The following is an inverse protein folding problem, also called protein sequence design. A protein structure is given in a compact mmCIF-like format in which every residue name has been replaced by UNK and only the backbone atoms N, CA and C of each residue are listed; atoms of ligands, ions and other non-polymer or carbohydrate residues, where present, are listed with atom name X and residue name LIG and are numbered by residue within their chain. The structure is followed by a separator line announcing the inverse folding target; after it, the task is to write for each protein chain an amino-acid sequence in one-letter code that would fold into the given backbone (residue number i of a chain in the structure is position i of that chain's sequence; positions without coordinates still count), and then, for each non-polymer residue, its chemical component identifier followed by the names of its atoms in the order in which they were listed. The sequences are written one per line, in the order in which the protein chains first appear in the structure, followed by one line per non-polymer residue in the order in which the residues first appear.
data_IF_951992495993
#
_entry.id   IF_951992495993
#
_cell.length_a   1.000
_cell.length_b   1.000
_cell.length_c   1.000
_cell.angle_alpha   90.00
_cell.angle_beta   90.00
_cell.angle_gamma   90.00
#
_symmetry.space_group_name_H-M   'P 1'
#
loop_
_entity.id
_entity.type
_entity.pdbx_description
1 polymer ?
#
# COMPACT_ATOMS: atom_id res chain seq x y z
N UNK A 1 -2.76 -12.64 19.45
CA UNK A 1 -1.49 -12.64 19.26
C UNK A 1 -2.23 -14.03 17.99
N UNK A 2 -0.99 -13.99 17.26
CA UNK A 2 -1.43 -14.38 15.79
C UNK A 2 -1.08 -16.13 16.07
N UNK A 3 -2.28 -17.09 15.54
CA UNK A 3 -2.07 -18.22 15.10
C UNK A 3 -1.38 -18.80 14.14
N UNK A 4 -0.53 -20.22 14.01
CA UNK A 4 -0.57 -20.75 12.71
C UNK A 4 -1.84 -21.41 12.35
N UNK A 5 -2.42 -21.07 11.31
CA UNK A 5 -3.84 -21.44 10.74
C UNK A 5 -3.53 -22.20 9.13
N UNK A 6 -2.12 -22.80 9.20
CA UNK A 6 -2.46 -23.69 7.94
C UNK A 6 -3.26 -24.64 7.64
N UNK A 7 -3.51 -25.44 9.26
CA UNK A 7 -5.16 -26.23 8.54
C UNK A 7 -6.26 -26.10 8.47
N UNK A 8 -6.26 -24.41 8.05
CA UNK A 8 -7.86 -23.57 7.48
C UNK A 8 -7.75 -23.78 6.07
N UNK A 9 -6.72 -24.37 6.03
CA UNK A 9 -6.23 -24.15 3.98
C UNK A 9 -7.39 -25.67 3.90
N UNK A 10 -8.52 -25.47 2.74
CA UNK A 10 -8.45 -26.65 2.75
C UNK A 10 -7.97 -27.65 1.82
N UNK A 11 -8.31 -29.22 2.56
CA UNK A 11 -7.42 -30.31 2.41
C UNK A 11 -7.77 -30.28 0.69
N UNK A 12 -8.46 -30.25 -0.37
CA UNK A 12 -8.01 -29.89 -1.37
C UNK A 12 -7.57 -29.17 -2.65
N UNK A 13 -6.63 -27.99 -1.87
CA UNK A 13 -6.25 -27.46 -2.50
C UNK A 13 -4.74 -27.39 -1.50
N UNK A 14 -4.07 -28.67 -0.73
CA UNK A 14 -2.66 -29.62 -0.39
C UNK A 14 -2.42 -29.93 -2.06
N UNK A 15 -3.25 -30.43 -2.88
CA UNK A 15 -2.51 -30.68 -4.28
C UNK A 15 -2.23 -30.07 -4.80
N UNK A 16 -2.70 -28.71 -4.76
CA UNK A 16 -1.77 -27.66 -6.15
C UNK A 16 -1.25 -26.81 -5.49
N UNK A 17 -1.18 -26.95 -4.08
CA UNK A 17 -0.05 -26.13 -3.13
C UNK A 17 1.54 -26.74 -3.50
N UNK A 18 2.62 -26.20 -3.78
CA UNK A 18 3.56 -26.25 -4.18
C UNK A 18 3.63 -26.85 -5.71
N UNK A 19 3.14 -26.27 -6.72
CA UNK A 19 3.34 -26.32 -7.87
C UNK A 19 4.12 -25.34 -8.49
N UNK A 20 5.55 -26.35 -9.13
CA UNK A 20 6.17 -25.71 -10.30
C UNK A 20 5.86 -24.79 -10.99
N UNK A 21 5.99 -23.78 -11.43
CA UNK A 21 5.79 -22.81 -12.47
C UNK A 21 7.35 -23.00 -13.44
N UNK A 22 7.32 -22.34 -14.39
CA UNK A 22 8.98 -21.91 -15.15
C UNK A 22 8.02 -20.17 -15.78
N UNK A 23 8.84 -19.79 -16.06
CA UNK A 23 8.50 -17.86 -16.20
C UNK A 23 9.48 -17.72 -16.89
N UNK A 24 9.35 -17.17 -18.27
CA UNK A 24 10.78 -17.04 -19.35
C UNK A 24 11.36 -15.38 -18.62
N UNK A 25 12.48 -16.01 -18.43
CA UNK A 25 13.53 -14.70 -17.85
C UNK A 25 13.57 -13.39 -19.15
N UNK A 26 13.54 -12.44 -18.76
CA UNK A 26 13.63 -11.41 -19.67
C UNK A 26 14.41 -10.54 -18.59
N UNK A 27 14.39 -8.70 -19.03
CA UNK A 27 14.70 -7.45 -18.95
C UNK A 27 13.91 -6.13 -19.29
N UNK A 28 13.88 -5.42 -18.80
CA UNK A 28 13.02 -4.26 -19.31
C UNK A 28 14.15 -3.76 -20.13
N UNK A 29 14.22 -3.06 -21.73
CA UNK A 29 14.58 -2.43 -22.65
C UNK A 29 14.28 -1.31 -22.65
N UNK A 30 14.44 -0.26 -22.88
CA UNK A 30 14.64 0.93 -22.82
C UNK A 30 13.84 1.24 -24.51
N UNK A 31 13.06 1.57 -24.84
CA UNK A 31 12.53 1.52 -26.77
C UNK A 31 12.83 3.17 -27.05
N UNK A 32 12.80 4.51 -25.79
CA UNK A 32 12.98 5.75 -26.56
C UNK A 32 14.00 6.25 -25.32
N UNK A 33 14.59 7.44 -25.86
CA UNK A 33 15.31 8.74 -25.24
C UNK A 33 14.93 8.28 -23.91
N UNK A 34 16.02 8.69 -22.63
CA UNK A 34 15.13 8.70 -21.28
C UNK A 34 15.86 10.08 -20.77
N UNK A 35 14.95 11.33 -20.25
CA UNK A 35 14.87 11.91 -19.87
C UNK A 35 15.05 12.00 -18.16
N UNK A 36 16.34 12.47 -17.66
CA UNK A 36 16.98 11.97 -16.10
C UNK A 36 16.58 12.92 -15.89
N UNK A 37 16.06 14.20 -16.00
CA UNK A 37 16.02 15.56 -15.38
C UNK A 37 15.15 15.11 -13.71
N UNK A 38 14.18 14.54 -14.47
CA UNK A 38 13.24 14.69 -13.10
C UNK A 38 13.81 13.50 -11.71
N UNK A 39 14.85 13.18 -11.67
CA UNK A 39 16.00 12.15 -11.09
C UNK A 39 16.84 12.90 -10.35
N UNK A 40 17.18 13.93 -11.06
CA UNK A 40 18.62 14.98 -10.41
C UNK A 40 18.35 15.17 -9.35
N UNK A 41 17.04 15.86 -8.77
CA UNK A 41 17.22 16.45 -7.45
C UNK A 41 17.49 15.09 -6.18
N UNK A 42 16.68 14.05 -6.47
CA UNK A 42 16.90 13.29 -5.73
C UNK A 42 17.68 12.22 -6.07
N UNK A 43 18.96 12.04 -6.93
CA UNK A 43 19.91 11.67 -7.08
C UNK A 43 21.29 12.60 -6.51
N UNK A 44 21.37 14.04 -6.73
CA UNK A 44 22.42 14.67 -5.50
C UNK A 44 22.09 14.69 -4.72
N UNK A 45 21.03 14.56 -3.75
CA UNK A 45 20.67 14.03 -2.40
C UNK A 45 21.19 13.40 -1.78
N UNK A 46 20.79 11.87 -2.90
CA UNK A 46 21.05 10.62 -2.35
C UNK A 46 23.01 10.44 -2.34
N UNK A 47 22.84 11.15 -3.20
CA UNK A 47 24.94 10.91 -3.35
C UNK A 47 25.40 11.77 -2.11
N UNK A 48 24.71 12.86 -1.70
CA UNK A 48 24.91 14.02 -0.75
C UNK A 48 25.36 12.88 0.92
N UNK A 49 23.87 12.25 0.96
CA UNK A 49 23.42 11.81 2.12
C UNK A 49 24.32 10.44 2.00
N UNK A 50 24.60 9.64 1.30
CA UNK A 50 25.61 8.31 0.69
C UNK A 50 27.05 9.02 1.05
N UNK A 51 27.70 9.77 0.96
CA UNK A 51 29.06 10.09 1.21
C UNK A 51 29.13 10.99 2.59
N UNK A 52 28.00 10.96 3.10
CA UNK A 52 28.29 11.73 4.39
C UNK A 52 27.22 11.75 5.44
N UNK A 53 27.11 10.89 6.46
CA UNK A 53 25.92 10.93 7.72
C UNK A 53 25.76 12.27 7.80
N UNK A 54 24.55 12.76 7.70
CA UNK A 54 23.63 13.75 8.34
C UNK A 54 23.20 13.30 9.50
N UNK A 55 23.28 14.31 10.48
CA UNK A 55 22.28 13.77 11.95
C UNK A 55 20.84 14.57 11.13
N UNK A 56 19.91 13.89 11.75
CA UNK A 56 18.47 14.41 11.88
C UNK A 56 17.98 14.54 12.64
N UNK A 57 17.27 15.68 12.78
CA UNK A 57 16.60 15.99 14.46
C UNK A 57 14.85 15.77 13.89
N UNK A 58 13.81 14.68 13.59
CA UNK A 58 12.94 14.52 13.22
C UNK A 58 11.67 15.28 13.35
N UNK A 59 11.78 16.30 14.40
CA UNK A 59 10.63 17.24 14.79
C UNK A 59 10.73 18.06 14.18
N UNK A 60 12.02 18.74 14.11
CA UNK A 60 12.52 19.83 13.77
C UNK A 60 12.63 19.73 12.59
N UNK A 61 12.78 18.88 11.60
CA UNK A 61 12.57 18.59 10.13
C UNK A 61 10.99 18.68 9.93
N UNK A 62 10.19 17.97 10.69
CA UNK A 62 8.82 17.75 9.83
C UNK A 62 8.32 19.58 10.56
N UNK A 63 8.18 20.48 11.62
CA UNK A 63 8.28 21.74 11.38
C UNK A 63 8.25 22.44 10.61
N UNK A 64 9.71 22.68 10.28
CA UNK A 64 10.79 23.43 9.25
C UNK A 64 9.84 23.05 7.84
N UNK A 65 9.77 22.08 7.76
CA UNK A 65 9.06 21.39 6.00
C UNK A 65 7.67 22.22 6.09
N UNK A 66 6.41 21.76 7.24
CA UNK A 66 5.28 22.54 7.38
C UNK A 66 5.53 23.79 7.36
N UNK A 67 6.40 24.47 7.72
CA UNK A 67 6.13 26.31 8.12
C UNK A 67 7.01 26.54 6.80
N UNK A 68 7.58 26.06 5.72
CA UNK A 68 8.27 26.86 4.46
C UNK A 68 6.87 26.40 3.58
N UNK A 69 6.12 25.16 3.54
CA UNK A 69 5.38 25.10 3.29
C UNK A 69 3.89 25.86 3.15
N UNK A 70 3.79 26.27 4.30
CA UNK A 70 2.82 27.83 4.60
C UNK A 70 3.37 29.00 4.11
N UNK A 71 4.63 28.87 4.18
CA UNK A 71 5.43 30.51 3.87
C UNK A 71 5.23 29.89 1.96
N UNK A 72 5.31 29.17 1.75
CA UNK A 72 5.17 29.09 0.34
C UNK A 72 6.91 29.01 0.02
N UNK A 73 7.78 28.86 0.66
CA UNK A 73 9.03 29.03 0.08
C UNK A 73 9.53 27.30 -0.47
N UNK A 74 8.93 26.75 0.27
CA UNK A 74 9.25 25.18 0.02
C UNK A 74 9.85 24.68 -1.00
N UNK A 75 8.94 24.87 -2.38
CA UNK A 75 9.74 24.78 -4.10
C UNK A 75 10.93 25.33 -3.96
N UNK A 76 11.52 26.48 -3.68
CA UNK A 76 12.71 26.81 -3.56
C UNK A 76 13.72 26.20 -2.81
N UNK A 77 13.26 24.78 -1.96
CA UNK A 77 14.37 24.10 -1.53
C UNK A 77 14.20 23.21 -1.34
N UNK A 78 13.24 22.75 -1.91
CA UNK A 78 13.08 21.05 -2.60
C UNK A 78 13.91 20.59 -2.04
N UNK A 79 15.19 20.50 -2.71
CA UNK A 79 16.55 20.14 -2.79
C UNK A 79 17.03 19.38 -1.49
N UNK A 80 16.81 20.67 -0.89
CA UNK A 80 17.63 20.67 0.45
C UNK A 80 16.52 19.49 1.32
N UNK A 81 15.64 20.15 1.20
CA UNK A 81 14.50 18.77 1.66
C UNK A 81 14.42 17.50 1.50
N UNK A 82 14.72 17.02 0.59
CA UNK A 82 14.58 15.83 -0.50
C UNK A 82 16.20 15.19 0.42
N UNK A 83 17.00 15.86 0.61
CA UNK A 83 18.34 15.47 1.51
C UNK A 83 18.10 15.29 2.77
N UNK A 84 17.36 16.05 3.25
CA UNK A 84 17.19 15.80 4.35
C UNK A 84 16.15 14.55 5.05
N UNK A 85 15.10 14.37 4.27
CA UNK A 85 14.28 13.44 4.55
C UNK A 85 14.85 11.95 3.97
N UNK A 86 15.67 12.01 3.12
CA UNK A 86 16.46 11.05 2.46
C UNK A 86 17.30 10.70 3.66
N UNK A 87 17.89 11.75 4.09
CA UNK A 87 18.71 11.48 5.63
C UNK A 87 18.14 10.68 6.38
N UNK A 88 17.04 10.96 6.97
CA UNK A 88 16.19 10.64 8.06
C UNK A 88 15.95 8.74 7.66
N UNK A 89 15.38 8.79 6.68
CA UNK A 89 15.24 7.91 6.04
C UNK A 89 15.88 6.29 6.04
N UNK A 90 17.40 6.98 5.86
CA UNK A 90 18.55 6.07 5.38
C UNK A 90 19.03 5.90 6.75
N UNK A 91 18.86 6.84 7.68
CA UNK A 91 19.55 6.40 9.18
C UNK A 91 18.24 5.91 9.94
N UNK A 92 17.25 4.93 9.31
CA UNK A 92 16.28 4.13 9.99
C UNK A 92 16.55 2.72 9.07
N UNK A 93 18.02 2.60 8.30
CA UNK A 93 18.49 1.46 7.90
C UNK A 93 18.21 1.50 6.41
N UNK A 94 17.80 2.10 5.75
CA UNK A 94 16.88 2.11 4.37
C UNK A 94 18.39 2.87 3.37
N UNK A 95 18.36 2.47 2.27
CA UNK A 95 19.10 3.09 1.08
C UNK A 95 18.75 2.46 -0.59
N UNK A 96 18.86 3.66 -1.03
CA UNK A 96 18.74 3.87 -2.35
C UNK A 96 20.19 3.20 -3.33
N UNK A 97 20.13 2.33 -3.99
CA UNK A 97 21.59 2.56 -5.02
C UNK A 97 22.47 3.44 -5.40
N UNK A 98 23.64 3.48 -6.09
CA UNK A 98 23.82 4.29 -6.89
C UNK A 98 23.33 4.64 -8.14
N UNK A 99 22.49 5.53 -8.76
CA UNK A 99 22.34 6.30 -9.75
C UNK A 99 22.56 5.41 -10.95
N UNK A 100 22.08 4.75 -11.62
CA UNK A 100 21.84 4.64 -13.00
C UNK A 100 20.69 4.59 -14.14
N UNK A 101 20.86 4.77 -15.03
CA UNK A 101 19.55 4.56 -16.21
C UNK A 101 19.02 2.84 -16.51
N UNK A 102 19.62 2.13 -15.72
CA UNK A 102 18.47 0.52 -15.69
C UNK A 102 17.34 0.72 -14.66
N UNK A 103 16.39 -0.48 -15.50
CA UNK A 103 15.35 -0.03 -14.95
C UNK A 103 14.89 -0.03 -13.53
N UNK A 104 16.02 -1.45 -12.96
CA UNK A 104 16.00 -1.66 -11.60
C UNK A 104 15.88 -0.23 -10.33
N UNK A 105 17.50 -0.24 -11.05
CA UNK A 105 17.62 1.24 -10.26
C UNK A 105 16.64 2.78 -10.35
N UNK A 106 15.77 2.86 -11.12
CA UNK A 106 15.10 4.04 -12.24
C UNK A 106 13.93 3.57 -10.68
N UNK A 107 13.15 2.82 -11.05
CA UNK A 107 11.97 2.03 -9.94
C UNK A 107 12.20 2.14 -8.71
N UNK A 108 13.39 1.94 -8.21
CA UNK A 108 13.73 1.76 -6.78
C UNK A 108 13.64 3.60 -6.33
N UNK A 109 14.06 4.48 -7.07
CA UNK A 109 13.92 6.04 -7.03
C UNK A 109 12.52 6.26 -7.25
N UNK A 110 11.86 6.01 -7.92
CA UNK A 110 10.34 5.92 -8.25
C UNK A 110 9.39 5.65 -6.96
N UNK A 111 10.27 4.76 -6.11
CA UNK A 111 9.33 3.62 -5.31
C UNK A 111 9.35 4.32 -3.76
N UNK A 112 11.02 5.17 -3.39
CA UNK A 112 11.23 5.71 -2.79
C UNK A 112 10.43 7.32 -2.38
N UNK A 113 9.89 7.68 -4.13
CA UNK A 113 9.12 8.84 -4.12
C UNK A 113 7.94 9.00 -3.70
N UNK A 114 7.10 7.60 -4.33
CA UNK A 114 5.77 7.49 -4.48
C UNK A 114 5.10 6.71 -3.36
N UNK A 115 6.33 5.70 -2.45
CA UNK A 115 5.65 4.99 -1.99
C UNK A 115 5.85 5.33 -0.21
N UNK A 116 7.09 6.02 0.00
CA UNK A 116 7.99 6.39 1.22
C UNK A 116 7.73 7.74 1.31
N UNK A 117 7.99 8.45 0.39
CA UNK A 117 7.74 10.28 0.92
C UNK A 117 6.52 10.57 0.74
N UNK A 118 5.62 10.18 -0.43
CA UNK A 118 4.19 10.83 -0.72
C UNK A 118 3.52 9.87 1.05
N UNK A 119 4.14 8.61 0.65
CA UNK A 119 2.40 8.10 1.56
C UNK A 119 3.00 7.42 3.85
N UNK A 120 4.44 7.97 3.48
CA UNK A 120 4.87 7.37 5.20
C UNK A 120 5.85 8.90 5.49
N UNK A 121 6.84 9.32 4.45
CA UNK A 121 7.86 9.86 5.65
C UNK A 121 7.24 11.32 6.07
N UNK A 122 6.73 11.87 5.33
CA UNK A 122 5.57 13.27 5.40
C UNK A 122 5.06 13.57 6.48
N UNK A 123 4.11 12.70 6.79
CA UNK A 123 3.65 12.24 7.41
C UNK A 123 4.18 12.07 8.67
N UNK A 124 5.38 10.96 9.11
CA UNK A 124 5.99 10.58 10.11
C UNK A 124 6.69 11.95 10.79
N UNK A 125 7.27 12.69 9.88
CA UNK A 125 7.75 13.83 10.27
C UNK A 125 7.14 14.66 10.94
N UNK A 126 5.75 15.35 9.85
CA UNK A 126 4.82 16.16 10.77
C UNK A 126 4.08 15.40 12.22
N UNK A 127 3.89 14.34 12.57
CA UNK A 127 3.54 13.57 13.41
C UNK A 127 4.46 14.23 14.60
N UNK A 128 5.55 13.78 14.09
CA UNK A 128 6.90 13.99 15.22
C UNK A 128 7.02 15.41 15.95
N UNK A 129 6.37 16.35 14.74
CA UNK A 129 6.81 17.73 14.85
C UNK A 129 5.63 18.26 15.74
N UNK A 130 4.59 17.68 15.81
CA UNK A 130 2.89 17.80 16.14
C UNK A 130 3.02 17.30 17.54
N UNK A 131 4.32 15.86 17.91
CA UNK A 131 4.13 15.65 19.61
C UNK A 131 4.94 16.49 19.63
N UNK A 132 6.14 17.29 19.21
CA UNK A 132 7.24 18.00 20.23
C UNK A 132 6.86 19.61 19.96
N UNK A 133 6.39 19.84 19.36
CA UNK A 133 5.75 21.71 19.15
C UNK A 133 4.44 21.97 18.90
N UNK A 134 3.53 21.44 20.10
CA UNK A 134 1.75 20.92 19.50
C UNK A 134 0.82 22.53 19.43
N UNK A 135 1.59 23.59 20.14
CA UNK A 135 1.29 25.07 20.21
C UNK A 135 1.80 26.19 18.56
N UNK A 136 3.43 25.27 18.21
CA UNK A 136 3.29 26.19 17.22
C UNK A 136 2.72 25.68 16.00
N UNK A 137 2.71 23.62 16.07
CA UNK A 137 2.26 23.44 14.90
C UNK A 137 0.72 23.58 14.80
N UNK A 138 -0.09 23.58 15.63
CA UNK A 138 -1.51 24.38 15.60
C UNK A 138 -1.55 25.66 15.34
N UNK A 139 -0.53 26.75 15.86
CA UNK A 139 -0.10 27.81 14.90
C UNK A 139 -0.50 28.25 13.56
N UNK A 140 0.45 27.00 13.21
CA UNK A 140 0.81 27.15 11.48
C UNK A 140 -0.13 26.28 10.75
N UNK A 141 -1.53 25.50 11.41
CA UNK A 141 -2.47 24.77 10.54
C UNK A 141 -3.30 26.06 10.12
N UNK A 142 -3.62 27.38 11.40
CA UNK A 142 -4.68 28.10 11.60
C UNK A 142 -5.87 27.56 11.88
N UNK A 143 -6.02 28.42 12.92
CA UNK A 143 -7.56 27.87 14.09
C UNK A 143 -8.95 28.59 12.92
N UNK A 144 -9.07 27.43 11.95
CA UNK A 144 -10.36 27.66 11.54
C UNK A 144 -11.26 26.25 11.85
N UNK A 145 -12.29 26.55 12.92
CA UNK A 145 -13.11 25.61 13.20
C UNK A 145 -13.82 24.53 12.01
N UNK A 146 -13.08 23.58 11.74
CA UNK A 146 -13.68 22.71 11.21
C UNK A 146 -15.10 21.76 10.97
N UNK A 147 -15.76 21.43 9.89
CA UNK A 147 -16.31 20.53 10.15
C UNK A 147 -17.19 19.28 10.28
N UNK A 148 -16.95 18.78 11.36
CA UNK A 148 -17.08 16.87 11.39
C UNK A 148 -18.11 16.82 11.78
N UNK A 149 -19.37 17.33 11.52
CA UNK A 149 -20.62 16.73 11.40
C UNK A 149 -21.56 15.14 10.83
N UNK A 150 -20.62 15.50 9.63
CA UNK A 150 -20.54 13.81 8.90
C UNK A 150 -19.97 12.71 9.95
N UNK A 151 -18.75 13.09 10.29
CA UNK A 151 -17.74 11.86 11.48
C UNK A 151 -18.91 11.96 12.64
N UNK A 152 -19.25 13.08 12.88
CA UNK A 152 -19.99 13.32 14.53
C UNK A 152 -21.66 12.46 14.51
N UNK A 153 -21.97 12.45 13.14
CA UNK A 153 -23.42 11.61 13.34
C UNK A 153 -22.81 10.41 13.12
N UNK A 154 -21.92 9.49 12.49
CA UNK A 154 -21.54 8.31 12.46
C UNK A 154 -21.00 7.79 13.98
N UNK A 155 -20.48 8.92 14.85
CA UNK A 155 -20.19 8.49 16.13
C UNK A 155 -21.36 8.32 17.06
N UNK A 156 -22.28 8.75 16.63
CA UNK A 156 -23.43 9.35 17.91
C UNK A 156 -24.04 8.06 17.24
N UNK A 157 -24.49 7.60 16.45
CA UNK A 157 -25.19 6.34 15.57
C UNK A 157 -24.72 5.02 16.53
N UNK A 158 -23.39 5.05 16.65
CA UNK A 158 -22.83 3.99 17.15
C UNK A 158 -22.55 4.18 18.62
N UNK A 159 -22.21 5.03 19.04
CA UNK A 159 -22.82 6.03 20.80
C UNK A 159 -24.32 5.15 21.44
N UNK A 160 -25.24 5.55 20.39
CA UNK A 160 -26.80 5.12 20.69
C UNK A 160 -26.95 4.07 20.12
N UNK A 161 -26.30 3.20 19.67
CA UNK A 161 -26.32 1.72 19.65
C UNK A 161 -26.30 0.70 20.08
N UNK A 162 -26.79 -0.91 20.64
CA UNK A 162 -26.73 -1.83 21.27
C UNK A 162 -25.95 -2.66 20.97
N UNK A 163 -24.73 -2.00 20.12
CA UNK A 163 -23.38 -3.50 19.22
C UNK A 163 -21.98 -3.24 20.66
N UNK A 164 -22.06 -4.66 20.68
CA UNK A 164 -21.29 -4.94 21.28
C UNK A 164 -19.73 -4.08 21.23
N UNK A 165 -18.74 -3.67 22.19
CA UNK A 165 -17.85 -3.17 21.83
C UNK A 165 -17.73 -1.87 20.99
N UNK A 166 -18.80 -1.07 21.42
CA UNK A 166 -19.28 0.25 20.52
C UNK A 166 -18.19 1.05 21.03
N UNK A 167 -17.30 1.43 22.47
CA UNK A 167 -16.45 2.22 22.58
C UNK A 167 -15.11 2.02 21.23
N UNK A 168 -14.78 0.61 22.00
CA UNK A 168 -13.46 -0.16 21.03
C UNK A 168 -13.92 0.62 19.07
N UNK A 169 -14.94 -0.08 18.95
CA UNK A 169 -15.36 0.66 17.87
C UNK A 169 -15.74 2.43 17.01
N UNK A 170 -15.48 2.81 18.09
CA UNK A 170 -15.54 4.18 17.81
C UNK A 170 -14.19 4.97 17.86
N UNK A 171 -13.43 4.43 18.89
CA UNK A 171 -11.73 4.72 19.04
C UNK A 171 -10.93 4.20 17.61
N UNK A 172 -11.20 2.80 16.94
CA UNK A 172 -11.03 2.59 15.82
C UNK A 172 -11.67 3.72 14.31
N UNK A 173 -12.82 3.86 14.56
CA UNK A 173 -12.78 5.18 13.73
C UNK A 173 -12.23 6.37 13.72
N UNK A 174 -12.12 6.88 15.07
CA UNK A 174 -11.43 8.10 15.21
C UNK A 174 -9.61 7.95 14.69
N UNK A 175 -9.55 6.89 15.67
CA UNK A 175 -7.94 6.63 14.79
C UNK A 175 -7.83 6.63 13.19
N UNK A 176 -8.21 5.79 12.78
CA UNK A 176 -8.68 6.27 11.06
C UNK A 176 -8.67 7.24 10.81
N UNK A 177 -9.31 8.13 11.34
CA UNK A 177 -9.77 9.61 10.90
C UNK A 177 -8.40 10.77 11.87
N UNK A 178 -7.33 9.76 12.35
CA UNK A 178 -6.21 10.42 12.70
C UNK A 178 -6.55 11.08 14.18
N UNK A 179 -7.70 10.70 15.17
CA UNK A 179 -8.06 11.35 16.61
C UNK A 179 -7.41 9.98 17.08
N UNK A 180 -6.56 10.59 18.24
CA UNK A 180 -5.96 9.72 19.12
C UNK A 180 -6.74 9.98 20.63
N UNK A 181 -7.81 9.07 21.05
CA UNK A 181 -8.36 9.35 22.35
C UNK A 181 -8.46 7.90 23.15
N UNK A 182 -7.92 8.30 24.23
CA UNK A 182 -7.75 6.86 25.39
C UNK A 182 -9.28 6.55 25.91
N UNK A 183 -9.69 7.69 25.61
CA UNK A 183 -11.49 7.32 26.54
C UNK A 183 -12.26 8.37 25.93
N UNK A 184 -13.29 7.88 25.93
CA UNK A 184 -14.37 8.43 25.29
C UNK A 184 -15.46 8.60 26.47
N UNK A 185 -15.25 9.76 27.41
CA UNK A 185 -16.25 9.88 28.53
C UNK A 185 -17.61 11.03 27.73
N UNK A 186 -18.31 10.35 27.38
CA UNK A 186 -19.50 11.15 26.33
C UNK A 186 -20.86 11.00 27.13
N UNK A 187 -21.44 11.91 27.45
CA UNK A 187 -23.15 11.65 28.32
C UNK A 187 -23.78 10.61 27.11
N UNK A 188 -24.73 10.02 27.74
CA UNK A 188 -25.84 9.26 26.88
C UNK A 188 -26.60 10.39 26.06
N UNK A 189 -26.85 11.18 26.49
CA UNK A 189 -27.53 12.65 25.72
C UNK A 189 -26.79 13.56 25.29
N UNK A 190 -25.47 12.88 24.60
CA UNK A 190 -24.82 13.75 23.79
C UNK A 190 -25.14 14.30 22.16
N UNK A 191 -24.95 15.32 21.75
CA UNK A 191 -25.79 15.56 20.24
C UNK A 191 -24.48 15.75 19.29
N UNK A 192 -24.79 15.75 18.29
CA UNK A 192 -23.82 15.18 17.01
C UNK A 192 -23.22 16.86 17.21
N UNK A 193 -23.58 18.18 17.99
CA UNK A 193 -22.94 19.25 17.77
C UNK A 193 -22.04 19.59 19.00
N UNK A 194 -21.74 18.45 19.81
CA UNK A 194 -21.20 18.28 20.85
C UNK A 194 -19.89 17.65 21.01
N UNK A 195 -20.55 16.23 20.22
CA UNK A 195 -19.24 15.59 19.14
C UNK A 195 -18.43 16.79 18.26
N UNK A 196 -18.67 16.71 17.77
CA UNK A 196 -18.24 17.66 16.73
C UNK A 196 -17.58 18.90 17.37
N UNK A 197 -17.88 19.81 18.68
CA UNK A 197 -17.07 20.43 18.99
C UNK A 197 -16.02 19.58 19.77
N UNK A 198 -16.28 18.45 20.49
CA UNK A 198 -15.26 17.57 20.72
C UNK A 198 -13.91 17.24 20.00
N UNK A 199 -14.98 16.81 18.58
CA UNK A 199 -13.58 16.53 17.33
C UNK A 199 -13.02 17.67 16.97
N UNK A 200 -13.69 18.82 17.20
CA UNK A 200 -12.88 20.58 16.93
C UNK A 200 -12.00 20.67 18.35
N UNK A 201 -11.88 20.13 19.00
CA UNK A 201 -10.48 20.38 19.93
C UNK A 201 -9.96 19.62 19.94
N UNK A 202 -10.10 18.17 19.36
CA UNK A 202 -8.62 17.12 19.32
C UNK A 202 -8.39 17.93 17.95
N UNK A 203 -8.98 18.37 16.97
CA UNK A 203 -8.64 18.54 15.49
C UNK A 203 -7.30 19.11 15.37
N UNK A 204 -6.45 19.97 16.62
CA UNK A 204 -5.22 21.01 16.66
C UNK A 204 -4.32 19.69 16.56
N UNK A 205 -4.62 18.29 16.98
CA UNK A 205 -3.54 17.52 17.06
C UNK A 205 -4.16 16.19 15.61
N UNK A 206 -4.80 16.49 14.32
CA UNK A 206 -4.72 15.72 13.42
C UNK A 206 -4.27 16.31 12.02
N UNK A 207 -3.17 15.07 11.62
CA UNK A 207 -2.14 15.76 10.54
C UNK A 207 -3.48 15.24 9.05
N UNK A 208 -4.33 15.76 8.13
CA UNK A 208 -4.62 15.83 7.22
C UNK A 208 -3.78 14.73 6.64
N UNK A 209 -4.67 13.78 5.75
CA UNK A 209 -4.22 13.39 4.30
C UNK A 209 -3.80 14.47 3.02
N UNK A 210 -4.63 15.33 2.74
CA UNK A 210 -4.62 16.24 2.05
C UNK A 210 -3.44 17.14 2.65
N UNK A 211 -3.64 17.93 3.65
CA UNK A 211 -2.29 18.28 3.87
C UNK A 211 -0.95 18.04 3.57
N UNK A 212 -0.66 16.44 3.81
CA UNK A 212 0.62 15.52 3.24
C UNK A 212 0.89 15.60 1.40
N UNK A 213 -0.27 15.28 1.12
CA UNK A 213 -0.79 15.71 -0.18
C UNK A 213 0.19 16.79 -0.83
N UNK A 214 -0.50 17.61 -0.46
CA UNK A 214 -0.28 19.25 -0.65
C UNK A 214 0.83 19.81 -0.49
N UNK A 215 1.87 19.49 0.66
CA UNK A 215 3.16 19.22 0.60
C UNK A 215 3.83 18.35 -0.03
N UNK A 216 3.63 17.34 0.02
CA UNK A 216 4.28 15.98 -1.22
C UNK A 216 4.06 16.82 -2.90
N UNK A 217 3.16 17.61 -3.02
CA UNK A 217 3.22 17.74 -4.86
C UNK A 217 4.01 19.29 -4.79
N UNK A 218 4.41 20.05 -3.38
CA UNK A 218 5.52 21.34 -3.50
C UNK A 218 6.38 20.41 -3.52
N UNK A 219 6.72 19.44 -2.91
CA UNK A 219 8.24 18.84 -2.26
C UNK A 219 8.75 17.89 -3.99
N UNK A 220 7.53 17.23 -4.91
CA UNK A 220 8.13 16.78 -5.38
C UNK A 220 7.62 15.95 -6.90
N UNK A 221 5.90 16.39 -6.54
CA UNK A 221 4.88 16.21 -7.07
C UNK A 221 4.77 16.00 -8.59
N UNK A 222 5.43 17.11 -9.40
CA UNK A 222 5.30 17.54 -10.91
C UNK A 222 6.79 16.27 -11.52
N UNK A 223 7.48 16.38 -10.76
CA UNK A 223 9.14 15.44 -11.09
C UNK A 223 8.64 13.71 -10.49
N UNK A 224 7.87 13.43 -9.95
CA UNK A 224 7.18 12.26 -9.35
C UNK A 224 6.38 12.24 -10.76
N UNK A 225 5.59 12.66 -11.54
CA UNK A 225 4.73 12.63 -12.65
C UNK A 225 5.33 12.38 -14.09
N UNK A 226 6.35 13.42 -14.10
CA UNK A 226 7.45 12.95 -15.41
C UNK A 226 8.15 11.43 -15.00
N UNK A 227 8.71 11.02 -13.77
CA UNK A 227 9.52 9.92 -13.60
C UNK A 227 8.42 8.74 -14.08
N UNK A 228 6.88 8.84 -13.57
CA UNK A 228 5.97 7.86 -13.99
C UNK A 228 5.86 7.77 -15.30
N UNK A 229 5.50 9.24 -16.05
CA UNK A 229 5.94 8.77 -18.06
C UNK A 229 7.54 8.14 -18.41
N UNK A 230 8.67 8.45 -18.02
CA UNK A 230 9.53 7.83 -18.50
C UNK A 230 10.09 6.45 -17.62
N UNK A 231 9.14 6.11 -16.95
CA UNK A 231 8.88 4.78 -16.53
C UNK A 231 8.33 3.83 -17.84
N UNK A 232 7.21 4.63 -18.40
CA UNK A 232 6.40 3.71 -19.41
C UNK A 232 7.68 3.93 -20.66
N UNK A 233 8.28 4.17 -21.05
CA UNK A 233 9.16 3.80 -22.04
C UNK A 233 9.63 2.83 -22.27
N UNK A 234 9.86 2.32 -21.03
CA UNK A 234 10.62 0.53 -20.71
C UNK A 234 9.77 -0.99 -21.45
N UNK A 235 10.03 -1.71 -22.20
CA UNK A 235 9.30 -2.61 -22.31
C UNK A 235 10.13 -4.09 -22.09
N UNK A 236 9.52 -4.60 -21.61
CA UNK A 236 9.95 -6.12 -20.65
C UNK A 236 10.02 -6.98 -22.23
N UNK A 237 11.69 -7.18 -22.47
CA UNK A 237 11.79 -8.11 -23.67
C UNK A 237 12.25 -9.35 -23.12
N UNK A 238 11.72 -10.72 -23.34
CA UNK A 238 11.88 -11.89 -22.88
C UNK A 238 13.08 -12.28 -23.86
N UNK A 239 13.81 -13.08 -23.07
CA UNK A 239 15.38 -13.56 -23.39
C UNK A 239 15.16 -14.91 -24.22
N UNK A 240 15.20 -14.60 -25.70
CA UNK A 240 14.85 -15.24 -26.71
C UNK A 240 13.68 -16.37 -26.73
N UNK A 241 13.90 -17.74 -27.78
CA UNK A 241 13.34 -19.00 -27.65
C UNK A 241 13.81 -20.30 -26.80
N UNK A 242 14.59 -20.04 -25.78
CA UNK A 242 15.55 -20.35 -24.90
C UNK A 242 14.65 -21.27 -23.98
N UNK A 243 14.48 -22.85 -23.91
CA UNK A 243 13.23 -23.12 -23.21
C UNK A 243 13.82 -23.39 -21.83
N UNK A 244 14.44 -22.53 -21.10
CA UNK A 244 14.81 -22.30 -19.94
C UNK A 244 13.78 -21.13 -18.67
N UNK A 245 12.75 -21.59 -18.77
CA UNK A 245 12.63 -20.59 -17.84
C UNK A 245 12.68 -20.48 -16.53
N UNK A 246 13.38 -19.50 -15.37
CA UNK A 246 13.20 -19.32 -14.44
C UNK A 246 12.06 -20.03 -13.40
N UNK A 247 12.55 -20.83 -12.56
CA UNK A 247 11.44 -21.97 -12.19
C UNK A 247 10.94 -21.18 -10.27
N UNK A 248 9.55 -21.37 -10.39
CA UNK A 248 9.19 -20.71 -8.93
C UNK A 248 8.28 -21.60 -8.29
N UNK A 249 8.05 -21.87 -7.30
CA UNK A 249 7.23 -22.28 -6.62
C UNK A 249 6.08 -21.83 -5.99
N UNK A 250 4.58 -22.32 -6.42
CA UNK A 250 3.62 -21.34 -5.83
C UNK A 250 3.10 -22.14 -4.64
N UNK A 251 2.86 -21.42 -3.42
CA UNK A 251 2.89 -22.21 -1.96
C UNK A 251 1.67 -21.46 -0.80
N UNK A 252 0.50 -22.10 -1.24
CA UNK A 252 -0.44 -21.67 -0.01
C UNK A 252 0.09 -21.40 1.27
N UNK A 253 -0.44 -20.59 1.99
CA UNK A 253 0.06 -20.81 3.15
C UNK A 253 -0.61 -19.59 4.16
N UNK A 254 -0.95 -19.91 5.71
CA UNK A 254 -1.61 -19.41 6.36
C UNK A 254 -1.07 -19.69 7.97
N UNK A 255 1.11 -19.96 7.43
CA UNK A 255 1.65 -19.95 8.55
C UNK A 255 1.77 -18.53 9.01
N UNK A 256 2.13 -18.08 10.94
CA UNK A 256 2.67 -17.44 11.32
C UNK A 256 3.62 -16.99 10.81
N UNK A 257 4.57 -17.67 10.32
CA UNK A 257 6.10 -17.02 9.62
C UNK A 257 6.19 -16.40 8.60
N UNK A 258 4.86 -16.48 7.48
CA UNK A 258 4.98 -15.70 6.32
C UNK A 258 3.67 -14.57 6.58
N UNK A 259 3.95 -14.33 7.76
CA UNK A 259 2.52 -13.23 7.77
C UNK A 259 3.75 -11.66 8.00
N UNK A 260 4.33 -11.53 7.70
CA UNK A 260 5.41 -10.61 7.03
C UNK A 260 5.82 -10.12 5.38
N UNK A 261 5.77 -8.32 5.48
CA UNK A 261 5.41 -7.69 4.19
C UNK A 261 6.29 -8.49 3.19
N UNK A 262 7.02 -9.20 3.09
CA UNK A 262 8.02 -9.76 2.29
C UNK A 262 7.22 -11.06 1.77
N UNK A 263 6.23 -11.46 2.13
CA UNK A 263 5.45 -12.63 1.60
C UNK A 263 4.17 -12.06 1.29
N UNK A 264 3.69 -11.15 1.73
CA UNK A 264 2.46 -10.66 1.05
C UNK A 264 2.59 -8.90 0.93
N UNK A 265 3.48 -9.30 -0.37
CA UNK A 265 4.30 -7.32 -0.74
C UNK A 265 2.48 -6.92 -1.47
N UNK A 266 2.73 -5.82 -1.02
CA UNK A 266 1.97 -4.48 -2.25
C UNK A 266 0.49 -4.07 -1.44
N UNK A 267 0.05 -4.60 -0.59
CA UNK A 267 -1.31 -4.04 -0.11
C UNK A 267 -0.21 -4.48 1.64
N UNK A 268 -0.16 -3.45 2.37
CA UNK A 268 0.27 -3.45 4.35
C UNK A 268 -0.73 -4.08 4.98
N UNK A 269 -0.78 -5.41 4.59
CA UNK A 269 -1.93 -6.38 5.43
C UNK A 269 -1.41 -7.31 6.61
N UNK A 270 0.10 -7.09 6.57
CA UNK A 270 0.88 -8.00 7.26
C UNK A 270 0.56 -7.83 8.85
N UNK A 271 0.22 -6.05 9.23
CA UNK A 271 -0.24 -6.07 10.56
C UNK A 271 -1.73 -6.03 10.83
N UNK A 272 -2.28 -7.11 9.68
CA UNK A 272 -3.83 -6.64 10.13
C UNK A 272 -4.51 -8.43 10.54
N UNK A 273 -4.33 -8.49 12.21
CA UNK A 273 -4.73 -9.89 12.66
C UNK A 273 -6.15 -10.01 12.64
N UNK A 274 -7.11 -9.23 11.89
CA UNK A 274 -8.92 -9.75 11.97
C UNK A 274 -8.67 -10.44 10.40
N UNK A 275 -7.70 -10.00 9.61
CA UNK A 275 -8.05 -10.36 8.12
C UNK A 275 -7.08 -11.65 8.40
N UNK A 276 -6.05 -11.96 9.07
CA UNK A 276 -5.10 -13.30 9.15
C UNK A 276 -5.97 -14.32 9.31
N UNK A 277 -6.26 -14.13 10.74
CA UNK A 277 -7.55 -14.80 11.54
C UNK A 277 -8.66 -14.91 10.60
N UNK A 278 -9.03 -14.55 9.62
CA UNK A 278 -10.32 -14.93 8.45
C UNK A 278 -10.16 -15.99 8.07
N UNK A 279 -11.31 -17.21 8.34
CA UNK A 279 -10.97 -18.26 7.46
C UNK A 279 -11.20 -18.12 5.80
N UNK A 280 -11.82 -16.74 5.61
CA UNK A 280 -12.25 -16.65 4.14
C UNK A 280 -10.69 -16.31 3.52
N UNK A 281 -9.56 -16.14 3.99
CA UNK A 281 -8.27 -15.36 4.41
C UNK A 281 -7.12 -16.67 3.83
N UNK A 282 -6.46 -16.79 2.67
CA UNK A 282 -5.15 -17.28 2.28
C UNK A 282 -3.83 -16.31 1.90
N UNK A 283 -2.91 -16.36 1.78
CA UNK A 283 -2.00 -16.10 0.38
C UNK A 283 -1.68 -17.55 -0.24
N UNK A 284 -1.07 -17.23 -1.50
CA UNK A 284 -0.46 -17.81 -2.55
C UNK A 284 1.29 -17.06 -2.10
N UNK A 285 2.38 -17.60 -1.60
CA UNK A 285 3.20 -17.02 -1.93
C UNK A 285 4.33 -17.88 -2.92
N UNK A 286 4.79 -16.86 -4.01
CA UNK A 286 5.74 -17.49 -4.94
C UNK A 286 7.31 -17.51 -4.37
N UNK A 287 7.79 -18.90 -4.20
CA UNK A 287 9.18 -18.81 -3.56
C UNK A 287 10.05 -19.04 -5.23
N UNK A 288 11.40 -18.48 -5.11
CA UNK A 288 12.45 -18.78 -6.29
C UNK A 288 12.98 -20.05 -5.64
N UNK A 289 14.11 -20.33 -6.67
CA UNK A 289 15.48 -21.71 -6.39
C UNK A 289 15.78 -21.85 -4.97
N UNK A 290 15.64 -20.39 -4.31
CA UNK A 290 16.60 -20.13 -2.59
C UNK A 290 16.00 -20.45 -2.03
N UNK A 291 14.35 -20.34 -2.35
CA UNK A 291 13.50 -20.18 -1.20
C UNK A 291 13.20 -18.90 -0.47
N UNK A 292 13.87 -17.94 -1.81
CA UNK A 292 13.45 -16.44 -0.93
C UNK A 292 11.54 -16.25 -1.52
N UNK A 293 11.46 -15.40 -0.59
CA UNK A 293 9.86 -15.31 -0.51
C UNK A 293 9.74 -14.01 -2.02
N UNK A 294 8.81 -13.83 -2.73
CA UNK A 294 9.09 -13.31 -4.07
C UNK A 294 7.33 -13.06 -4.38
N UNK A 295 6.69 -12.21 -2.91
CA UNK A 295 5.44 -11.77 -2.81
C UNK A 295 4.72 -13.26 -3.47
N UNK A 296 3.51 -12.59 -3.79
CA UNK A 296 2.21 -13.52 -4.62
C UNK A 296 0.77 -13.06 -4.83
N UNK A 297 0.23 -14.02 -3.99
CA UNK A 297 -1.56 -13.41 -4.49
C UNK A 297 -2.30 -13.43 -2.56
N UNK A 298 -3.21 -12.65 -2.15
CA UNK A 298 -3.63 -12.71 -1.39
C UNK A 298 -5.27 -12.72 -2.04
N UNK A 299 -5.82 -13.97 -1.27
CA UNK A 299 -6.79 -14.39 -1.89
C UNK A 299 -8.20 -14.58 -0.70
N UNK A 300 -9.55 -14.26 -1.48
CA UNK A 300 -10.41 -14.18 -0.12
C UNK A 300 -11.52 -14.60 -0.69
N UNK A 301 -12.76 -15.24 0.01
CA UNK A 301 -13.97 -15.94 -0.65
C UNK A 301 -15.26 -15.18 -0.56
N UNK A 302 -16.02 -14.91 -0.68
CA UNK A 302 -17.39 -14.61 -0.68
C UNK A 302 -18.31 -15.04 -1.13
N UNK A 303 -19.72 -14.47 -0.29
CA UNK A 303 -20.82 -15.90 -1.01
C UNK A 303 -21.63 -14.31 -1.14
N UNK A 304 -22.65 -14.59 -2.30
CA UNK A 304 -23.84 -13.60 -2.69
C UNK A 304 -25.01 -14.58 -3.38
N UNK A 305 -26.13 -14.61 -3.14
CA UNK A 305 -27.56 -14.56 -4.17
C UNK A 305 -26.98 -16.39 -4.01
N UNK A 306 -25.87 -17.16 -3.27
CA UNK A 306 -26.02 -18.82 -3.30
C UNK A 306 -24.48 -18.64 -3.98
N UNK A 307 -24.13 -17.35 -4.68
CA UNK A 307 -22.82 -18.02 -5.53
C UNK A 307 -21.57 -17.67 -4.59
N UNK A 308 -20.79 -18.42 -4.71
CA UNK A 308 -19.43 -18.52 -4.00
C UNK A 308 -18.31 -18.15 -5.34
N UNK A 309 -17.77 -16.86 -4.71
CA UNK A 309 -16.56 -16.64 -5.55
C UNK A 309 -15.25 -16.29 -4.69
N UNK A 310 -13.85 -16.73 -5.33
CA UNK A 310 -12.82 -16.61 -5.26
C UNK A 310 -11.69 -15.11 -5.70
N UNK A 311 -11.78 -14.68 -4.92
CA UNK A 311 -10.87 -13.37 -5.00
C UNK A 311 -9.56 -13.06 -5.08
N UNK A 312 -9.08 -13.13 -6.01
CA UNK A 312 -7.64 -12.81 -6.23
C UNK A 312 -6.95 -11.39 -6.01
N UNK A 313 -5.96 -10.75 -5.15
CA UNK A 313 -5.11 -9.29 -5.30
C UNK A 313 -3.95 -9.91 -5.39
N UNK A 314 -3.43 -9.68 -6.57
CA UNK A 314 -2.30 -9.97 -7.31
C UNK A 314 -0.76 -9.30 -7.24
N UNK A 315 -0.38 -9.50 -5.84
CA UNK A 315 1.26 -8.99 -5.25
C UNK A 315 2.36 -9.12 -5.69
N UNK A 316 2.96 -9.71 -6.67
CA UNK A 316 4.01 -10.15 -6.95
C UNK A 316 5.26 -9.32 -6.48
N UNK A 317 6.62 -9.60 -5.72
CA UNK A 317 7.42 -8.76 -5.69
C UNK A 317 8.22 -7.89 -7.04
N UNK A 318 8.67 -6.77 -6.73
CA UNK A 318 9.18 -6.06 -7.95
C UNK A 318 10.45 -6.63 -8.42
N UNK A 319 10.99 -7.75 -7.36
CA UNK A 319 12.56 -7.99 -7.99
C UNK A 319 11.70 -9.21 -9.09
N UNK A 320 11.06 -9.84 -8.96
CA UNK A 320 10.59 -10.62 -9.75
C UNK A 320 10.45 -10.16 -10.91
N UNK A 321 9.62 -9.03 -10.85
CA UNK A 321 9.11 -8.69 -12.17
C UNK A 321 9.98 -7.79 -13.07
N UNK A 322 11.07 -7.95 -12.81
CA UNK A 322 12.16 -7.45 -13.45
C UNK A 322 13.22 -7.98 -13.80
N UNK A 323 12.97 -9.44 -13.64
CA UNK A 323 13.92 -10.64 -14.28
C UNK A 323 13.10 -11.78 -14.78
N UNK A 324 11.88 -11.65 -14.66
CA UNK A 324 11.13 -12.63 -15.54
C UNK A 324 10.17 -11.67 -15.88
N UNK A 325 9.06 -12.64 -17.38
CA UNK A 325 7.90 -11.79 -17.74
C UNK A 325 6.82 -11.79 -16.71
N UNK A 326 6.26 -10.13 -16.94
CA UNK A 326 5.21 -9.83 -16.14
C UNK A 326 3.58 -10.74 -15.99
N UNK A 327 3.63 -10.39 -18.17
CA UNK A 327 2.64 -10.98 -18.50
C UNK A 327 2.76 -12.63 -18.04
N UNK A 328 3.66 -13.47 -18.06
CA UNK A 328 3.28 -15.13 -18.27
C UNK A 328 3.54 -14.83 -16.50
N UNK A 329 4.32 -14.20 -15.70
CA UNK A 329 4.03 -14.51 -13.95
C UNK A 329 2.39 -14.17 -13.88
N UNK A 330 2.19 -13.30 -14.30
CA UNK A 330 0.61 -13.54 -14.31
C UNK A 330 -0.47 -14.20 -14.64
N UNK A 331 -0.07 -14.88 -15.65
CA UNK A 331 -0.59 -15.90 -16.47
C UNK A 331 -0.74 -16.83 -15.68
N UNK A 332 0.78 -17.43 -14.99
CA UNK A 332 0.92 -18.21 -14.25
C UNK A 332 -0.31 -18.47 -12.97
N UNK A 333 -0.05 -17.40 -12.25
CA UNK A 333 -0.76 -16.74 -10.85
C UNK A 333 -2.13 -17.22 -11.12
N UNK A 334 -2.88 -17.13 -12.43
CA UNK A 334 -4.29 -16.94 -13.32
C UNK A 334 -4.70 -18.29 -13.16
N UNK A 335 -3.48 -19.24 -13.52
CA UNK A 335 -3.78 -20.58 -13.94
C UNK A 335 -3.50 -21.23 -12.66
N UNK A 336 -3.05 -21.28 -11.62
CA UNK A 336 -3.09 -21.38 -10.00
C UNK A 336 -4.48 -21.05 -9.30
N UNK A 337 -5.15 -19.20 -9.51
CA UNK A 337 -6.01 -19.55 -9.05
C UNK A 337 -7.41 -19.95 -9.75
N UNK A 338 -7.52 -20.50 -11.03
CA UNK A 338 -8.27 -21.33 -11.29
C UNK A 338 -8.49 -22.29 -11.11
N UNK A 339 -7.15 -23.29 -10.59
CA UNK A 339 -7.32 -24.42 -10.11
C UNK A 339 -7.42 -24.47 -9.02
N UNK A 340 -7.34 -23.26 -7.66
CA UNK A 340 -8.16 -23.24 -6.86
C UNK A 340 -9.28 -23.19 -6.68
N UNK A 341 -10.12 -22.55 -7.87
CA UNK A 341 -11.36 -22.10 -7.92
C UNK A 341 -12.07 -23.23 -8.06
N UNK A 342 -11.48 -24.27 -9.11
CA UNK A 342 -11.87 -25.10 -9.13
C UNK A 342 -12.03 -26.40 -8.03
N UNK A 343 -11.26 -26.36 -7.36
CA UNK A 343 -10.92 -27.26 -6.24
C UNK A 343 -12.18 -26.86 -5.23
N UNK A 344 -12.20 -25.79 -4.94
CA UNK A 344 -13.71 -25.37 -3.76
C UNK A 344 -14.40 -25.12 -4.54
N UNK A 345 -15.33 -25.64 -6.17
CA UNK A 345 -16.02 -25.40 -6.49
C UNK A 345 -16.80 -24.12 -6.86
N UNK A 346 -16.36 -23.45 -6.66
CA UNK A 346 -16.51 -21.81 -6.51
C UNK A 346 -17.09 -21.15 -8.08
N UNK A 347 -17.77 -20.30 -8.57
CA UNK A 347 -18.55 -19.85 -9.45
C UNK A 347 -17.24 -18.93 -10.02
N UNK A 348 -16.88 -18.25 -9.94
CA UNK A 348 -15.88 -17.10 -10.79
C UNK A 348 -14.59 -16.97 -9.93
N UNK A 349 -14.04 -17.05 -10.57
CA UNK A 349 -12.40 -16.10 -10.08
C UNK A 349 -12.52 -14.62 -9.97
N UNK A 350 -12.57 -14.00 -9.51
CA UNK A 350 -12.77 -12.49 -9.43
C UNK A 350 -11.42 -11.92 -9.26
N UNK A 351 -11.05 -10.66 -9.65
CA UNK A 351 -9.87 -9.79 -9.64
C UNK A 351 -10.54 -8.43 -9.50
N UNK A 352 -10.75 -7.99 -8.11
CA UNK A 352 -11.05 -5.98 -7.47
C UNK A 352 -10.82 -5.03 -8.85
N UNK A 353 -11.42 -4.08 -9.24
CA UNK A 353 -11.36 -3.42 -10.40
C UNK A 353 -10.76 -2.19 -9.80
N UNK A 354 -10.40 -1.90 -8.27
CA UNK A 354 -9.60 -1.10 -7.71
C UNK A 354 -8.28 -1.28 -7.83
N UNK A 355 -7.32 -0.56 -8.37
CA UNK A 355 -5.86 -0.68 -8.65
C UNK A 355 -5.26 -0.81 -7.69
N UNK A 356 -5.71 -0.05 -6.29
CA UNK A 356 -5.22 -0.32 -4.98
C UNK A 356 -5.25 -1.56 -4.41
N UNK A 357 -5.64 -2.07 -4.76
CA UNK A 357 -5.95 -3.88 -3.99
C UNK A 357 -5.91 -4.90 -4.97
N UNK A 358 -6.07 -4.74 -6.24
CA UNK A 358 -5.86 -5.87 -7.39
C UNK A 358 -4.11 -5.71 -7.72
N UNK A 359 -3.61 -5.09 -7.46
CA UNK A 359 -2.10 -4.94 -7.28
C UNK A 359 -1.58 -3.33 -7.14
N UNK A 360 -0.31 -3.60 -6.53
CA UNK A 360 0.07 -1.73 -6.56
C UNK A 360 1.65 -2.18 -7.46
N UNK A 361 1.44 -3.06 -8.08
CA UNK A 361 2.94 -3.24 -9.14
C UNK A 361 2.43 -2.82 -10.11
N UNK A 362 2.65 -1.67 -11.31
CA UNK A 362 2.59 -0.73 -12.37
C UNK A 362 2.56 -1.73 -13.43
N UNK A 363 3.25 -2.94 -13.59
CA UNK A 363 3.12 -3.97 -14.50
C UNK A 363 2.04 -4.81 -14.61
N UNK A 364 1.45 -5.12 -13.36
CA UNK A 364 0.37 -6.10 -13.30
C UNK A 364 -0.39 -4.88 -13.31
N UNK A 365 -0.90 -4.04 -12.65
CA UNK A 365 -2.06 -3.20 -13.25
C UNK A 365 -2.09 -2.90 -14.43
N UNK A 366 -1.24 -2.99 -15.54
CA UNK A 366 -1.54 -2.43 -17.00
C UNK A 366 -1.85 -3.95 -17.68
N UNK A 367 -1.52 -5.16 -16.68
CA UNK A 367 -1.62 -6.27 -18.02
C UNK A 367 -3.34 -6.38 -17.73
N UNK A 368 -3.80 -6.59 -16.27
CA UNK A 368 -5.34 -7.04 -15.62
C UNK A 368 -6.11 -6.18 -16.76
N UNK A 369 -6.23 -4.68 -16.91
CA UNK A 369 -7.49 -3.98 -17.43
C UNK A 369 -7.15 -4.65 -19.49
N UNK A 370 -5.98 -4.47 -20.06
CA UNK A 370 -5.17 -5.01 -20.98
C UNK A 370 -6.29 -6.64 -21.90
N UNK A 371 -6.47 -7.56 -20.65
CA UNK A 371 -7.30 -8.67 -21.08
C UNK A 371 -8.49 -8.65 -21.18
N UNK A 372 -9.40 -7.18 -20.77
CA UNK A 372 -10.70 -7.04 -21.38
C UNK A 372 -11.78 -7.47 -20.96
N UNK A 373 -11.59 -8.07 -19.70
CA UNK A 373 -12.43 -9.07 -18.59
C UNK A 373 -13.77 -8.33 -18.49
N UNK A 374 -14.75 -9.62 -18.52
CA UNK A 374 -15.97 -8.96 -18.45
C UNK A 374 -16.00 -8.51 -16.86
N UNK A 375 -16.90 -7.04 -16.63
CA UNK A 375 -16.96 -6.92 -15.08
C UNK A 375 -18.73 -7.02 -14.11
N UNK A 376 -18.61 -7.85 -13.00
CA UNK A 376 -18.98 -7.91 -12.43
C UNK A 376 -19.19 -6.84 -10.57
N UNK A 377 -20.65 -6.41 -10.86
CA UNK A 377 -20.92 -5.54 -9.49
C UNK A 377 -21.60 -5.75 -8.54
N UNK A 378 -21.13 -6.22 -7.78
CA UNK A 378 -21.83 -7.02 -6.44
C UNK A 378 -22.98 -5.98 -5.53
N UNK A 379 -23.75 -6.69 -4.76
CA UNK A 379 -24.73 -5.98 -4.16
C UNK A 379 -24.31 -5.47 -3.01
N UNK A 380 -23.25 -5.67 -2.37
CA UNK A 380 -22.69 -5.52 -1.27
C UNK A 380 -21.23 -5.21 -1.55
N UNK A 381 -20.96 -4.00 -0.53
CA UNK A 381 -19.41 -4.25 -0.05
C UNK A 381 -19.27 -5.14 0.46
N UNK A 382 -17.68 -5.13 0.02
CA UNK A 382 -16.99 -6.80 0.99
C UNK A 382 -15.78 -5.85 1.70
N UNK A 383 -15.45 -6.29 2.72
CA UNK A 383 -14.23 -5.75 3.09
C UNK A 383 -12.63 -6.46 2.92
N UNK A 384 -12.01 -5.78 2.48
CA UNK A 384 -10.66 -6.74 1.32
C UNK A 384 -9.41 -6.86 3.05
N UNK A 385 -9.39 -5.51 3.57
CA UNK A 385 -8.42 -5.03 5.12
C UNK A 385 -9.19 -4.55 5.78
N UNK A 386 -8.91 -4.98 7.23
CA UNK A 386 -9.42 -3.80 8.38
C UNK A 386 -8.09 -2.80 9.08
N UNK A 387 -6.81 -3.00 9.15
CA UNK A 387 -5.33 -2.51 9.48
C UNK A 387 -4.69 -2.49 8.40
N UNK A 388 -3.59 -1.43 8.15
CA UNK A 388 -3.87 -0.46 8.93
C UNK A 388 -5.02 0.67 7.87
N UNK A 389 -5.52 0.17 6.62
CA UNK A 389 -6.02 0.65 5.86
C UNK A 389 -7.36 -0.24 5.99
N UNK A 390 -8.77 0.21 6.02
CA UNK A 390 -10.12 -0.34 6.14
C UNK A 390 -10.27 -0.09 4.42
N UNK A 391 -9.66 -1.08 3.42
CA UNK A 391 -9.71 -1.07 2.34
C UNK A 391 -11.59 -1.86 1.93
N UNK A 392 -12.15 -1.34 1.00
CA UNK A 392 -13.41 -2.71 0.51
C UNK A 392 -13.80 -2.56 -1.27
N UNK A 393 -14.01 -3.51 -1.56
CA UNK A 393 -14.46 -4.04 -2.98
C UNK A 393 -16.03 -3.98 -3.11
N UNK A 394 -16.16 -4.20 -4.18
CA UNK A 394 -17.38 -3.83 -4.54
C UNK A 394 -17.71 -5.05 -6.30
N UNK A 395 -16.33 -4.32 -6.90
CA UNK A 395 -16.78 -3.83 -8.65
C UNK A 395 -15.65 -4.83 -8.98
N UNK A 396 -15.54 -6.01 -9.81
CA UNK A 396 -14.55 -6.84 -9.77
C UNK A 396 -14.64 -7.05 -11.59
N UNK A 397 -13.43 -7.69 -12.16
CA UNK A 397 -13.15 -8.06 -13.54
C UNK A 397 -13.50 -9.53 -13.09
N UNK A 398 -14.20 -10.73 -13.80
CA UNK A 398 -14.61 -12.08 -14.02
C UNK A 398 -13.27 -13.02 -14.86
N UNK A 399 -12.35 -13.58 -14.13
CA UNK A 399 -11.57 -14.05 -14.85
C UNK A 399 -11.67 -15.61 -15.16
N UNK A 400 -12.48 -15.89 -16.16
CA UNK A 400 -13.24 -17.27 -16.36
C UNK A 400 -12.14 -17.78 -17.22
#
# INVERSE_FOLDING_TARGET
SREDRQSDIPAVLNRISGLKVKISKGGYILKDELDVKSWNNLVEAVNEVNRKKIKIIPHDLGYNLFKEYRDGSLRQKQKQYLKWIYAFDSNEGHSLPNFNTDHETLMKYKEFIGDRLKNNLIFTLLSKAQEAYPKQFSELLGISKRDYKKLAKTLLGLWKSDAPQKEERIKSILERNAFFVEEINWQPNITINEINDWLNSLSSNVIEKELVQKIFNDLYGENYGQMQKEMEKFEFKTEGKSGFGRPFRFILSKRKMHSVAMFNMGVCVAPDDKLWNSPDFWQMIIFDEEDNGCGGVIYRTIEEDDKKYLIASIQPSQGILSSVSPEQTYARIIKFSKLMRKGLKYQNLLIPTDSVIHSNRSSIQSIIPSMNYPTLTLKRKYDFSYSPYHYQYQKFYIVD
#
